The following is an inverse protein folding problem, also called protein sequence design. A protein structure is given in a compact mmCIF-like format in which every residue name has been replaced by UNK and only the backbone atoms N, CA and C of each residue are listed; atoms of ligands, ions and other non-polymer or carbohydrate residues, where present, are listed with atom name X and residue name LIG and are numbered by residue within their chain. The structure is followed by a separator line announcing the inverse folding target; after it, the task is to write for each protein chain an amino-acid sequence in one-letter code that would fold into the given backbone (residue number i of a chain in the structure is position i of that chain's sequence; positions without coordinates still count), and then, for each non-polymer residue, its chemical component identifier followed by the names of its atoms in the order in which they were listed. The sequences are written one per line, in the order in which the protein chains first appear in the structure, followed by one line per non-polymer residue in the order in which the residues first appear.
data_IF_930419735637
#
_entry.id   IF_930419735637
#
_cell.length_a   1.000
_cell.length_b   1.000
_cell.length_c   1.000
_cell.angle_alpha   90.00
_cell.angle_beta   90.00
_cell.angle_gamma   90.00
#
_symmetry.space_group_name_H-M   'P 1'
#
loop_
_entity.id
_entity.type
_entity.pdbx_description
1 polymer ?
#
# COMPACT_ATOMS: atom_id res chain seq x y z
N UNK A 1 4.01 -16.18 -1.07
CA UNK A 1 4.32 -15.33 -0.05
C UNK A 1 3.27 -14.23 -0.20
N UNK A 2 2.57 -13.57 1.10
CA UNK A 2 1.27 -12.51 0.95
C UNK A 2 2.13 -11.82 1.50
N UNK A 3 1.26 -10.63 0.49
CA UNK A 3 1.78 -9.19 0.55
C UNK A 3 0.45 -8.46 0.33
N UNK A 4 0.49 -7.30 1.58
CA UNK A 4 -0.68 -5.97 1.47
C UNK A 4 0.10 -4.73 0.74
N UNK A 5 -1.14 -4.69 0.04
CA UNK A 5 -1.46 -3.62 -0.70
C UNK A 5 -2.07 -2.28 -0.69
N UNK A 6 -1.66 -0.98 -0.42
CA UNK A 6 -2.80 -0.03 0.17
C UNK A 6 -2.49 1.24 -0.48
N UNK A 7 -1.26 1.05 -1.66
CA UNK A 7 -1.34 2.46 -2.66
C UNK A 7 -1.88 2.06 -4.24
N UNK A 8 -0.64 2.47 -4.80
CA UNK A 8 -0.61 2.36 -5.83
C UNK A 8 -0.51 0.60 -6.71
N UNK A 9 -0.06 0.08 -5.85
CA UNK A 9 -0.17 -1.40 -6.23
C UNK A 9 -1.75 -2.17 -5.89
N UNK A 10 -2.77 -1.53 -5.46
CA UNK A 10 -3.99 -2.04 -5.27
C UNK A 10 -4.68 -2.09 -7.06
N UNK A 11 -3.52 -0.93 -7.65
CA UNK A 11 -4.47 -1.09 -8.87
C UNK A 11 -4.07 -2.39 -9.83
N UNK A 12 -4.78 -2.78 -10.07
CA UNK A 12 -4.62 -4.49 -10.99
C UNK A 12 -3.65 -4.18 -12.31
N UNK A 13 -3.92 -3.10 -12.96
CA UNK A 13 -3.17 -3.38 -13.83
C UNK A 13 -1.86 -3.14 -13.79
N UNK A 14 -1.27 -1.86 -12.72
CA UNK A 14 -0.06 -1.57 -12.32
C UNK A 14 0.69 -2.69 -11.63
N UNK A 15 -0.28 -3.36 -10.80
CA UNK A 15 0.52 -4.25 -9.74
C UNK A 15 0.61 -5.58 -10.73
N UNK A 16 -0.21 -6.08 -11.74
CA UNK A 16 0.02 -7.37 -12.77
C UNK A 16 1.36 -6.94 -14.13
N UNK A 17 1.25 -5.74 -14.22
CA UNK A 17 2.57 -5.07 -14.89
C UNK A 17 4.02 -5.31 -13.81
N UNK A 18 4.02 -4.95 -12.64
CA UNK A 18 5.42 -5.13 -11.78
C UNK A 18 5.26 -7.09 -11.80
N UNK A 19 4.54 -7.00 -11.33
CA UNK A 19 4.30 -8.58 -10.94
C UNK A 19 3.49 -9.58 -11.53
N UNK A 20 4.35 -9.88 -12.55
CA UNK A 20 3.03 -11.19 -13.57
C UNK A 20 2.62 -12.54 -12.61
N UNK A 21 3.25 -12.72 -11.52
CA UNK A 21 2.45 -13.96 -11.15
C UNK A 21 1.68 -13.54 -9.71
N UNK A 22 1.38 -12.25 -9.26
CA UNK A 22 0.48 -11.62 -8.80
C UNK A 22 -0.50 -11.98 -8.87
N UNK A 23 -1.69 -12.39 -7.65
CA UNK A 23 -2.86 -12.80 -7.73
C UNK A 23 -4.04 -12.04 -6.57
N UNK A 24 -4.58 -11.40 -6.74
CA UNK A 24 -5.29 -10.88 -5.78
C UNK A 24 -6.41 -11.69 -5.36
N UNK A 25 -6.02 -11.88 -3.75
CA UNK A 25 -7.35 -12.63 -3.24
C UNK A 25 -8.43 -12.16 -2.79
N UNK A 26 -8.10 -10.79 -1.92
CA UNK A 26 -9.25 -10.48 -1.43
C UNK A 26 -8.80 -9.20 -0.49
N UNK A 27 -9.73 -8.16 -0.53
CA UNK A 27 -9.78 -6.78 0.46
C UNK A 27 -9.52 -7.42 1.82
N UNK A 28 -8.88 -6.79 2.67
CA UNK A 28 -8.24 -6.65 4.03
C UNK A 28 -8.46 -5.53 4.73
N UNK A 29 -8.24 -5.54 5.87
CA UNK A 29 -8.23 -3.85 6.66
C UNK A 29 -6.81 -4.20 7.71
N UNK A 30 -6.23 -3.15 8.11
CA UNK A 30 -5.01 -3.20 9.22
C UNK A 30 -5.33 -2.44 9.55
N UNK A 31 -5.81 -2.76 11.27
CA UNK A 31 -6.26 -2.23 12.37
C UNK A 31 -5.27 -1.40 12.98
N UNK A 32 -5.61 -0.14 13.29
CA UNK A 32 -4.46 1.04 14.25
C UNK A 32 -3.44 1.31 13.24
N UNK A 33 -3.37 1.68 12.00
CA UNK A 33 -2.89 2.01 10.95
C UNK A 33 -3.27 3.24 10.46
N UNK A 34 -3.04 4.36 10.19
CA UNK A 34 -3.31 5.27 9.28
C UNK A 34 -2.45 5.17 8.26
N UNK A 35 -3.13 5.35 6.77
CA UNK A 35 -2.63 6.12 5.31
C UNK A 35 -2.26 7.13 5.32
N UNK A 36 -1.19 7.42 4.79
CA UNK A 36 -0.29 9.23 4.91
C UNK A 36 0.17 9.19 3.49
N UNK A 37 0.47 10.50 2.91
CA UNK A 37 1.50 10.49 1.84
C UNK A 37 2.40 11.64 2.47
N UNK A 38 3.68 10.97 1.82
CA UNK A 38 5.07 12.00 2.21
C UNK A 38 6.20 11.85 1.04
N UNK A 39 7.20 12.28 1.21
CA UNK A 39 8.36 12.17 0.71
C UNK A 39 8.53 12.96 -0.37
N UNK A 40 9.72 13.35 -1.04
CA UNK A 40 9.67 14.26 -2.13
C UNK A 40 9.00 13.47 -3.44
N UNK A 41 8.51 12.24 -3.51
CA UNK A 41 7.83 11.57 -4.05
C UNK A 41 5.84 11.99 -3.80
N UNK A 42 6.00 12.71 -2.59
CA UNK A 42 4.49 12.48 -2.55
C UNK A 42 3.79 11.08 -2.83
N UNK A 43 4.23 10.08 -2.12
CA UNK A 43 3.60 8.69 -2.13
C UNK A 43 2.72 8.31 -0.92
N UNK A 44 2.45 6.94 -1.27
CA UNK A 44 1.53 6.13 0.29
C UNK A 44 2.32 5.53 0.97
N UNK A 45 2.02 6.18 1.88
CA UNK A 45 2.63 5.00 3.59
C UNK A 45 1.90 4.92 4.11
N UNK A 46 2.21 3.85 5.40
CA UNK A 46 1.34 4.11 6.66
C UNK A 46 2.51 3.80 7.93
N UNK A 47 1.67 4.37 8.94
CA UNK A 47 2.17 4.81 9.87
C UNK A 47 0.81 4.00 11.34
N UNK A 48 1.60 4.08 12.32
CA UNK A 48 0.73 3.44 13.23
C UNK A 48 -0.29 5.06 13.98
N UNK A 49 -1.37 4.15 14.31
CA UNK A 49 -2.12 4.97 14.90
C UNK A 49 -3.31 4.81 15.52
N UNK A 50 -3.61 4.41 16.76
CA UNK A 50 -4.56 3.81 17.72
C UNK A 50 -6.05 4.14 16.90
N UNK A 51 -6.82 3.27 16.60
CA UNK A 51 -8.10 3.71 16.14
C UNK A 51 -8.45 3.67 14.91
N UNK A 52 -7.49 4.10 13.59
CA UNK A 52 -7.53 4.13 12.46
C UNK A 52 -7.59 2.85 11.97
N UNK A 53 -7.55 2.96 10.85
CA UNK A 53 -7.74 1.78 9.78
C UNK A 53 -7.09 1.81 8.35
N UNK A 54 -6.77 1.19 7.58
CA UNK A 54 -6.14 1.22 6.78
C UNK A 54 -6.23 -0.04 5.71
N UNK A 55 -7.86 -0.02 4.32
CA UNK A 55 -7.86 -0.87 3.68
C UNK A 55 -7.19 -1.07 2.76
N UNK A 56 -6.79 -2.38 2.33
CA UNK A 56 -6.00 -2.69 1.13
C UNK A 56 -6.25 -3.90 0.64
N UNK A 57 -5.55 -4.37 -0.29
CA UNK A 57 -5.70 -5.42 -1.17
C UNK A 57 -4.42 -6.58 -0.99
N UNK A 58 -5.03 -7.73 -0.39
CA UNK A 58 -4.12 -8.87 -0.11
C UNK A 58 -4.04 -9.81 -1.38
N UNK A 59 -2.59 -9.67 -1.84
CA UNK A 59 -2.34 -10.55 -2.91
C UNK A 59 -1.28 -11.84 -2.51
N UNK A 60 -1.20 -12.49 -3.35
CA UNK A 60 -0.36 -13.84 -2.80
C UNK A 60 0.98 -13.41 -4.36
N UNK A 61 2.35 -13.68 -4.13
CA UNK A 61 3.42 -12.86 -4.72
C UNK A 61 4.47 -13.85 -4.83
N UNK A 62 5.23 -14.00 -5.56
CA UNK A 62 5.91 -15.06 -5.80
C UNK A 62 7.45 -14.31 -5.68
N UNK A 63 8.58 -15.14 -5.12
CA UNK A 63 9.92 -14.87 -4.79
C UNK A 63 10.71 -13.58 -5.69
N UNK A 64 10.33 -13.98 -7.60
CA UNK A 64 10.69 -12.90 -8.74
C UNK A 64 9.45 -11.79 -7.88
N UNK A 65 8.71 -11.98 -8.25
CA UNK A 65 7.05 -10.66 -7.55
C UNK A 65 8.32 -9.64 -6.51
N UNK A 66 8.39 -10.47 -5.54
CA UNK A 66 9.23 -9.57 -4.44
C UNK A 66 10.23 -8.71 -5.07
N UNK A 67 10.89 -9.09 -5.25
CA UNK A 67 12.42 -8.74 -6.26
C UNK A 67 12.03 -7.42 -6.75
N UNK A 68 10.67 -8.09 -7.56
CA UNK A 68 10.17 -6.47 -8.36
C UNK A 68 9.70 -5.42 -7.72
N UNK A 69 9.08 -5.86 -6.44
CA UNK A 69 8.53 -4.77 -5.76
C UNK A 69 9.89 -4.18 -4.91
N UNK A 70 10.64 -5.12 -4.50
CA UNK A 70 11.75 -4.12 -3.81
C UNK A 70 12.10 -2.93 -4.41
N UNK A 71 12.63 -3.03 -6.03
CA UNK A 71 13.60 -2.53 -7.21
C UNK A 71 12.41 -1.10 -6.68
N UNK A 72 10.61 -1.53 -7.22
CA UNK A 72 9.95 -0.63 -7.69
C UNK A 72 9.90 0.32 -6.07
N UNK A 73 10.24 -0.13 -5.16
CA UNK A 73 9.91 0.67 -3.79
C UNK A 73 10.99 1.24 -3.27
N UNK A 74 12.42 0.99 -4.03
CA UNK A 74 13.45 1.31 -3.33
C UNK A 74 13.65 0.55 -2.47
N UNK A 75 13.66 -0.61 -2.12
CA UNK A 75 14.12 -1.35 -0.90
C UNK A 75 15.57 -1.53 -0.87
N UNK A 76 16.14 -1.33 0.87
CA UNK A 76 15.54 -0.77 1.57
C UNK A 76 15.90 0.47 2.33
N UNK A 77 16.61 1.68 1.03
CA UNK A 77 16.24 3.22 0.85
C UNK A 77 15.12 3.92 1.62
N UNK A 78 14.31 3.80 0.72
CA UNK A 78 13.02 4.36 0.57
C UNK A 78 12.05 3.90 1.57
N UNK A 79 11.95 2.24 1.01
CA UNK A 79 10.84 1.59 2.26
C UNK A 79 11.56 0.81 2.62
N UNK A 80 10.91 0.14 3.76
CA UNK A 80 11.49 -1.02 4.62
C UNK A 80 10.44 -2.57 4.56
N UNK A 81 10.35 -3.10 5.08
CA UNK A 81 9.29 -4.60 4.69
C UNK A 81 8.78 -4.34 6.75
N UNK A 82 7.82 -4.45 6.46
CA UNK A 82 7.00 -4.34 7.75
C UNK A 82 6.51 -5.85 7.50
N UNK A 83 5.89 -6.71 8.38
CA UNK A 83 5.34 -7.74 8.42
C UNK A 83 4.46 -7.52 9.73
N UNK A 84 2.91 -8.30 9.55
CA UNK A 84 2.47 -8.71 10.60
C UNK A 84 1.53 -9.64 10.02
N UNK A 85 0.74 -10.49 11.53
CA UNK A 85 0.21 -11.54 11.68
C UNK A 85 -1.48 -11.08 11.00
N UNK A 86 -2.38 -11.83 10.45
CA UNK A 86 -3.71 -11.63 10.01
C UNK A 86 -3.87 -13.13 9.59
N UNK A 87 -5.43 -13.45 11.06
CA UNK A 87 -5.62 -14.51 11.70
C UNK A 87 -4.61 -15.80 10.95
N UNK A 88 -3.57 -15.73 11.60
CA UNK A 88 -2.50 -16.62 11.79
C UNK A 88 -1.52 -16.71 10.57
N UNK A 89 -1.75 -15.97 9.68
CA UNK A 89 -1.08 -15.86 8.55
C UNK A 89 0.30 -14.76 8.89
N UNK A 90 0.75 -14.96 8.34
CA UNK A 90 2.01 -13.78 8.07
C UNK A 90 2.28 -12.87 6.44
N UNK A 91 1.70 -11.57 7.19
CA UNK A 91 1.42 -10.88 5.66
C UNK A 91 3.02 -9.83 5.63
N UNK A 92 3.75 -9.56 4.67
CA UNK A 92 4.39 -8.52 4.00
C UNK A 92 3.97 -7.23 3.65
N UNK A 93 4.51 -5.95 3.88
CA UNK A 93 3.50 -4.81 3.46
C UNK A 93 5.45 -3.96 3.19
N UNK A 94 5.18 -2.43 2.51
CA UNK A 94 6.16 -2.05 3.01
C UNK A 94 5.78 -0.26 3.47
N UNK A 95 6.90 0.15 4.56
CA UNK A 95 6.64 1.60 5.17
C UNK A 95 7.57 2.08 4.55
N UNK A 96 7.79 3.55 4.86
CA UNK A 96 8.46 4.33 4.51
C UNK A 96 9.95 4.25 5.52
N UNK A 97 10.99 4.79 5.24
CA UNK A 97 11.88 4.12 6.14
C UNK A 97 11.94 5.69 7.03
N UNK A 98 11.81 7.08 6.85
CA UNK A 98 11.96 8.07 7.50
C UNK A 98 10.31 9.11 7.41
N UNK A 99 9.68 9.46 7.98
CA UNK A 99 8.30 9.61 8.78
C UNK A 99 9.04 11.42 8.41
N UNK A 100 8.50 11.68 6.53
CA UNK A 100 9.09 12.98 6.55
C UNK A 100 7.61 13.85 6.80
N UNK A 101 7.42 15.43 6.33
CA UNK A 101 6.27 15.85 6.21
C UNK A 101 5.25 15.17 5.51
N UNK A 102 4.03 15.53 5.64
CA UNK A 102 2.60 15.26 4.76
C UNK A 102 2.85 15.80 3.57
N UNK A 103 2.56 15.40 2.72
CA UNK A 103 2.41 16.22 0.96
C UNK A 103 1.34 15.33 0.81
N UNK A 104 0.49 16.23 -0.24
CA UNK A 104 -0.81 15.66 -0.87
C UNK A 104 0.08 15.03 -2.45
N UNK A 105 -0.69 13.63 -2.64
CA UNK A 105 -0.16 13.33 -3.60
C UNK A 105 -0.39 14.11 -5.37
N UNK A 106 0.18 13.90 -5.88
CA UNK A 106 0.16 14.34 -7.41
C UNK A 106 -1.31 13.94 -7.90
N UNK A 107 -1.90 14.27 -8.65
CA UNK A 107 -3.50 13.95 -9.32
C UNK A 107 -3.62 12.85 -9.81
N UNK A 108 -2.09 12.53 -10.79
CA UNK A 108 -2.05 11.71 -11.38
C UNK A 108 -1.78 10.22 -11.11
N UNK A 109 -0.87 10.34 -9.41
CA UNK A 109 -0.92 9.05 -8.82
C UNK A 109 -1.92 8.55 -8.14
N UNK A 110 -2.80 10.23 -7.31
CA UNK A 110 -4.03 9.34 -6.53
C UNK A 110 -4.93 8.79 -7.53
N UNK A 111 -5.40 9.02 -8.66
CA UNK A 111 -6.21 8.57 -9.72
C UNK A 111 -5.88 6.97 -9.88
N UNK A 112 -4.44 6.81 -10.09
CA UNK A 112 -3.97 5.27 -10.10
C UNK A 112 -4.93 4.43 -9.20
N UNK A 113 -4.62 5.35 -7.50
CA UNK A 113 -5.02 4.60 -6.30
C UNK A 113 -6.55 4.34 -6.66
N UNK A 114 -6.78 5.93 -6.66
CA UNK A 114 -8.59 5.89 -6.82
C UNK A 114 -9.11 4.57 -7.77
N UNK A 115 -7.81 4.01 -9.22
CA UNK A 115 -9.04 2.79 -9.25
C UNK A 115 -8.36 1.84 -8.87
N UNK A 116 -7.13 1.67 -7.99
CA UNK A 116 -7.00 0.40 -7.01
C UNK A 116 -7.82 0.38 -6.67
N UNK A 117 -8.74 1.50 -5.53
CA UNK A 117 -10.10 1.10 -4.89
C UNK A 117 -11.00 0.80 -5.00
N UNK A 118 -11.15 0.92 -6.93
CA UNK A 118 -12.61 0.07 -7.16
C UNK A 118 -12.18 -1.17 -7.66
N UNK A 119 -11.09 -1.59 -7.96
CA UNK A 119 -10.90 -2.84 -8.31
C UNK A 119 -10.52 -3.87 -7.23
N UNK A 120 -10.03 -3.25 -5.96
CA UNK A 120 -10.07 -3.97 -4.90
C UNK A 120 -11.49 -3.95 -3.96
N UNK A 121 -12.65 -2.98 -4.29
CA UNK A 121 -14.25 -3.25 -3.67
C UNK A 121 -13.31 -2.29 -2.12
N UNK A 122 -12.41 -1.01 -2.26
CA UNK A 122 -12.34 -0.76 -1.05
C UNK A 122 -13.45 0.84 -1.20
N UNK A 123 -13.87 1.10 0.53
CA UNK A 123 -14.58 2.23 1.06
C UNK A 123 -13.71 3.77 0.43
N UNK A 124 -14.13 4.54 0.06
CA UNK A 124 -13.40 5.79 -0.73
C UNK A 124 -12.94 6.97 0.56
N UNK A 125 -14.22 6.17 1.68
CA UNK A 125 -13.69 6.98 3.05
C UNK A 125 -12.93 7.21 3.41
N UNK A 126 -11.76 6.04 3.87
CA UNK A 126 -10.53 5.73 4.03
C UNK A 126 -9.64 6.97 3.17
N UNK A 127 -9.50 6.46 2.27
CA UNK A 127 -8.48 7.66 1.56
C UNK A 127 -9.41 8.80 1.27
N UNK A 128 -10.58 9.32 1.28
CA UNK A 128 -10.93 10.61 1.50
C UNK A 128 -10.60 11.59 3.24
N UNK A 129 -10.49 10.26 4.12
CA UNK A 129 -9.68 10.92 5.80
C UNK A 129 -8.63 10.83 5.32
N UNK A 130 -7.53 9.99 4.56
CA UNK A 130 -6.43 10.32 4.47
C UNK A 130 -5.70 11.32 3.91
N UNK A 131 -6.41 11.84 2.60
CA UNK A 131 -6.30 13.50 2.07
C UNK A 131 -7.10 14.60 3.59
N UNK A 132 -7.53 13.86 3.85
CA UNK A 132 -8.27 15.98 4.71
C UNK A 132 -7.28 15.74 5.62
N UNK A 133 -5.88 14.75 6.71
CA UNK A 133 -5.05 15.13 7.32
C UNK A 133 -3.92 16.20 6.78
N UNK A 134 -3.81 15.97 5.43
CA UNK A 134 -2.58 16.94 4.89
C UNK A 134 -2.38 18.29 4.70
#
# INVERSE_FOLDING_TARGET
MLYFAYGSNLNHFQMKKRCKDSKFLKKIKLKDFRLTFRSKYRAADIEARKNSTVPGGLFEISKSDERKLDVYEDYPLLYKKYYFNYYGKKIMTYTMTKKTKFKYPTERYLNVIKCGYKDCKLEKKYLLKALMIL
#
